data_IF_553108037176
#
_entry.id   IF_553108037176
#
_cell.length_a   1.000
_cell.length_b   1.000
_cell.length_c   1.000
_cell.angle_alpha   90.00
_cell.angle_beta   90.00
_cell.angle_gamma   90.00
#
_symmetry.space_group_name_H-M   'P 1'
#
loop_
_entity.id
_entity.type
_entity.pdbx_description
1 polymer ?
#
# COMPACT_ATOMS: atom_id res chain seq x y z
N UNK A 1 -11.42 -4.17 -5.42
CA UNK A 1 -11.09 -5.42 -5.18
C UNK A 1 -11.79 -5.78 -3.55
N UNK A 2 -11.42 -6.98 -3.48
CA UNK A 2 -11.59 -7.92 -2.20
C UNK A 2 -10.55 -7.49 -1.12
N UNK A 3 -10.70 -7.64 0.49
CA UNK A 3 -10.10 -7.53 1.21
C UNK A 3 -8.31 -8.46 1.16
N UNK A 4 -8.64 -9.80 0.73
CA UNK A 4 -8.33 -10.93 0.22
C UNK A 4 -7.02 -9.75 -0.96
N UNK A 5 -7.79 -9.31 -1.95
CA UNK A 5 -6.68 -8.91 -3.01
C UNK A 5 -5.92 -7.40 -2.44
N UNK A 6 -6.30 -6.99 -1.39
CA UNK A 6 -5.62 -5.81 -0.93
C UNK A 6 -4.72 -6.13 -0.17
N UNK A 7 -4.99 -7.33 0.58
CA UNK A 7 -3.68 -8.29 1.72
C UNK A 7 -2.35 -8.05 0.71
N UNK A 8 -3.12 -8.91 -0.47
CA UNK A 8 -1.75 -9.52 -1.00
C UNK A 8 -0.68 -8.44 -1.78
N UNK A 9 -1.97 -7.80 -2.21
CA UNK A 9 -0.78 -6.41 -2.92
C UNK A 9 -0.19 -5.70 -1.96
N UNK A 10 -0.52 -5.17 -0.76
CA UNK A 10 0.19 -4.68 0.22
C UNK A 10 1.15 -5.34 0.79
N UNK A 11 1.08 -6.67 1.03
CA UNK A 11 2.34 -7.58 1.13
C UNK A 11 3.31 -7.61 0.21
N UNK A 12 3.07 -7.34 -0.88
CA UNK A 12 4.14 -7.02 -2.21
C UNK A 12 4.40 -5.91 -2.19
N UNK A 13 3.75 -4.56 -1.87
CA UNK A 13 4.48 -3.32 -1.42
C UNK A 13 4.85 -3.31 -0.35
N UNK A 14 4.77 -4.33 0.74
CA UNK A 14 5.94 -4.15 1.35
C UNK A 14 7.17 -4.42 1.69
N UNK A 15 7.42 -5.17 0.63
CA UNK A 15 8.86 -5.72 0.09
C UNK A 15 9.31 -4.35 -0.74
N UNK A 16 9.05 -3.30 -0.75
CA UNK A 16 9.11 -2.16 -1.16
C UNK A 16 8.94 -0.25 -0.58
N UNK A 17 8.32 -0.61 0.44
CA UNK A 17 7.60 0.61 1.10
C UNK A 17 8.07 0.83 2.21
N UNK A 18 8.21 2.30 2.38
CA UNK A 18 9.38 2.59 3.78
C UNK A 18 8.02 1.71 4.76
N UNK A 19 8.80 1.40 6.02
CA UNK A 19 8.32 1.06 7.57
C UNK A 19 7.39 2.66 7.85
N UNK A 20 7.55 4.15 7.54
CA UNK A 20 6.60 4.86 7.65
C UNK A 20 5.41 5.00 7.10
N UNK A 21 5.12 4.27 5.51
CA UNK A 21 4.05 3.97 4.91
C UNK A 21 3.30 3.11 5.63
N UNK A 22 4.16 2.05 5.70
CA UNK A 22 3.40 0.78 6.04
C UNK A 22 2.53 0.84 7.57
N UNK A 23 3.19 1.81 8.61
CA UNK A 23 2.43 1.98 9.64
C UNK A 23 1.28 2.81 9.34
N UNK A 24 1.29 3.83 8.27
CA UNK A 24 0.00 4.18 7.68
C UNK A 24 -0.98 3.46 7.27
N UNK A 25 -0.42 2.28 6.96
CA UNK A 25 -1.46 1.70 6.07
C UNK A 25 -2.44 0.81 7.20
N UNK A 26 -1.24 0.84 8.56
CA UNK A 26 -1.99 -0.48 9.57
C UNK A 26 -2.77 1.10 10.50
N UNK A 27 -2.85 1.82 10.57
CA UNK A 27 -3.68 2.60 11.13
C UNK A 27 -5.22 2.70 10.44
N UNK A 28 -5.19 2.54 9.15
CA UNK A 28 -6.40 2.58 7.77
C UNK A 28 -7.49 1.68 8.25
N UNK A 29 -8.05 1.76 9.49
CA UNK A 29 -9.73 1.28 9.42
C UNK A 29 -10.87 0.70 8.57
N UNK A 30 -10.90 1.64 7.57
CA UNK A 30 -11.84 1.84 6.67
C UNK A 30 -11.19 0.99 5.04
N UNK A 31 -12.22 0.19 4.58
CA UNK A 31 -11.62 -0.23 3.33
C UNK A 31 -11.11 0.41 2.23
N UNK A 32 -12.35 1.92 2.21
CA UNK A 32 -11.84 2.55 0.78
C UNK A 32 -10.68 3.33 1.37
N UNK A 33 -10.12 3.82 2.99
CA UNK A 33 -8.93 4.04 2.59
C UNK A 33 -7.80 3.47 2.32
N UNK A 34 -8.07 2.25 2.76
CA UNK A 34 -7.31 0.54 2.98
C UNK A 34 -6.66 0.82 0.94
N UNK A 35 -7.83 0.72 0.24
CA UNK A 35 -8.00 0.62 -1.47
C UNK A 35 -7.29 1.67 -1.50
N UNK A 36 -7.58 3.40 -1.26
CA UNK A 36 -6.80 4.20 -1.79
C UNK A 36 -5.10 4.06 -1.37
N UNK A 37 -4.49 4.32 -0.49
CA UNK A 37 -3.15 3.72 0.12
C UNK A 37 -2.55 2.53 -0.93
N UNK A 38 -3.24 1.73 -1.50
CA UNK A 38 -2.34 0.92 -1.77
C UNK A 38 -2.48 1.31 -3.17
N UNK A 39 -3.91 1.81 -3.77
CA UNK A 39 -3.59 2.45 -5.36
C UNK A 39 -2.13 3.44 -5.16
N UNK A 40 -1.62 4.32 -4.45
CA UNK A 40 -1.24 5.42 -4.64
C UNK A 40 0.12 4.51 -4.29
N UNK A 41 0.17 3.51 -3.74
CA UNK A 41 1.66 2.71 -3.57
C UNK A 41 2.18 2.01 -4.91
N UNK A 42 1.07 1.56 -5.37
CA UNK A 42 1.19 0.93 -7.10
C UNK A 42 1.41 1.72 -7.95
N UNK A 43 1.18 3.32 -8.05
CA UNK A 43 1.25 4.14 -9.06
C UNK A 43 2.85 4.89 -8.53
N UNK A 44 3.11 5.01 -7.26
CA UNK A 44 4.74 5.11 -6.93
C UNK A 44 5.72 4.14 -7.50
N UNK A 45 5.29 2.81 -7.17
CA UNK A 45 5.90 1.86 -8.00
C UNK A 45 5.94 1.87 -9.58
N UNK A 46 5.06 2.02 -10.07
CA UNK A 46 4.75 2.18 -11.53
C UNK A 46 5.68 3.62 -12.18
N UNK A 47 5.64 4.69 -11.65
CA UNK A 47 6.73 5.70 -11.79
C UNK A 47 8.18 5.79 -11.42
N UNK A 48 8.57 4.36 -11.06
CA UNK A 48 9.75 4.38 -10.46
C UNK A 48 10.22 5.15 -8.91
N UNK A 49 9.49 5.81 -7.82
CA UNK A 49 9.67 6.45 -7.27
C UNK A 49 9.78 5.30 -5.98
N UNK A 50 10.42 4.82 -5.61
CA UNK A 50 10.92 3.92 -5.03
C UNK A 50 12.00 4.97 -4.24
N UNK A 51 11.45 5.74 -3.46
CA UNK A 51 12.27 6.85 -2.73
C UNK A 51 12.80 6.25 -1.28
N UNK A 52 13.97 6.19 -0.64
CA UNK A 52 15.14 5.20 0.14
C UNK A 52 14.42 5.97 1.54
#
# INVERSE_FOLDING_TARGET
>A
MTDKELNKIADLINERATFAELAEFKHLEQREDRAAWVKNQIAKLDKGEILP
#
